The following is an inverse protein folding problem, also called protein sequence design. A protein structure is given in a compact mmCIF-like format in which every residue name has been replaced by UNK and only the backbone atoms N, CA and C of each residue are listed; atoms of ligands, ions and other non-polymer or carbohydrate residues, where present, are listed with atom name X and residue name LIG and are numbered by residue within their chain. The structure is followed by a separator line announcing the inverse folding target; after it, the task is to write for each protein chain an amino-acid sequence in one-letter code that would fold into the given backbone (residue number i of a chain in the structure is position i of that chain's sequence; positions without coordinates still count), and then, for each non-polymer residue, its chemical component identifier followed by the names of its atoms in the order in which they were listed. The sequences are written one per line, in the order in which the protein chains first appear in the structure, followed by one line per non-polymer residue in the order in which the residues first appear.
data_IF_406055224816
#
_entry.id   IF_406055224816
#
_cell.length_a   1.000
_cell.length_b   1.000
_cell.length_c   1.000
_cell.angle_alpha   90.00
_cell.angle_beta   90.00
_cell.angle_gamma   90.00
#
_symmetry.space_group_name_H-M   'P 1'
#
loop_
_entity.id
_entity.type
_entity.pdbx_description
1 polymer ?
#
# COMPACT_ATOMS: atom_id res chain seq x y z
N UNK A 1 -24.81 22.99 4.88
CA UNK A 1 -23.40 21.83 4.63
C UNK A 1 -23.85 20.96 5.28
N UNK A 2 -23.82 20.14 4.20
CA UNK A 2 -24.13 18.67 3.64
C UNK A 2 -23.95 17.37 4.46
N UNK A 3 -22.81 18.03 5.51
CA UNK A 3 -22.10 16.53 5.90
C UNK A 3 -22.29 16.92 7.53
N UNK A 4 -23.30 15.90 8.72
CA UNK A 4 -23.63 16.55 9.93
C UNK A 4 -22.80 15.94 10.55
N UNK A 5 -21.13 15.78 10.72
CA UNK A 5 -20.56 15.51 11.06
C UNK A 5 -20.20 16.20 12.28
N UNK A 6 -20.84 16.19 13.67
CA UNK A 6 -20.29 16.59 14.65
C UNK A 6 -18.91 16.26 15.51
N UNK A 7 -18.47 16.64 15.79
CA UNK A 7 -16.95 17.19 16.74
C UNK A 7 -15.89 15.41 16.70
N UNK A 8 -16.53 14.71 16.60
CA UNK A 8 -16.24 12.98 17.03
C UNK A 8 -15.06 12.44 15.21
N UNK A 9 -14.64 13.24 14.78
CA UNK A 9 -13.81 12.48 13.29
C UNK A 9 -12.65 11.93 14.24
N UNK A 10 -12.30 10.46 13.81
CA UNK A 10 -11.27 10.09 13.74
C UNK A 10 -9.60 10.52 14.01
N UNK A 11 -9.35 10.97 14.71
CA UNK A 11 -7.40 11.64 14.52
C UNK A 11 -6.69 10.85 13.70
N UNK A 12 -5.95 11.29 12.92
CA UNK A 12 -4.83 10.66 12.18
C UNK A 12 -4.42 9.05 12.57
N UNK A 13 -3.76 9.42 13.41
CA UNK A 13 -3.90 8.12 14.13
C UNK A 13 -4.41 6.84 14.33
N UNK A 14 -5.54 7.16 14.63
CA UNK A 14 -7.22 6.17 14.46
C UNK A 14 -7.34 5.84 13.45
N UNK A 15 -6.79 6.67 12.23
CA UNK A 15 -7.40 6.33 10.68
C UNK A 15 -5.52 5.14 10.61
N UNK A 16 -4.86 5.55 10.74
CA UNK A 16 -3.39 5.11 10.66
C UNK A 16 -3.76 3.56 11.68
N UNK A 17 -4.06 3.37 12.74
CA UNK A 17 -4.15 1.90 13.21
C UNK A 17 -5.26 1.03 12.64
N UNK A 18 -6.29 1.75 12.05
CA UNK A 18 -7.14 0.75 11.23
C UNK A 18 -6.87 0.57 10.28
N UNK A 19 -6.33 1.36 9.02
CA UNK A 19 -5.26 1.09 8.01
C UNK A 19 -4.58 -0.09 8.70
N UNK A 20 -3.73 -0.21 8.97
CA UNK A 20 -2.37 -1.39 10.00
C UNK A 20 -3.40 -2.67 9.89
N UNK A 21 -4.68 -2.52 10.66
CA UNK A 21 -5.44 -3.71 11.23
C UNK A 21 -5.95 -4.19 10.21
N UNK A 22 -6.81 -3.41 8.60
CA UNK A 22 -7.02 -4.33 7.67
C UNK A 22 -6.21 -4.63 6.61
N UNK A 23 -5.02 -4.30 6.85
CA UNK A 23 -3.84 -4.63 6.46
C UNK A 23 -3.41 -6.05 6.62
N UNK A 24 -3.01 -6.11 8.34
CA UNK A 24 -2.80 -7.50 8.99
C UNK A 24 -3.95 -8.53 8.94
N UNK A 25 -5.27 -8.15 8.89
CA UNK A 25 -6.15 -9.09 8.82
C UNK A 25 -6.57 -9.45 7.29
N UNK A 26 -5.76 -8.85 6.54
CA UNK A 26 -6.51 -9.34 4.90
C UNK A 26 -8.12 -8.76 4.89
N UNK A 27 -8.40 -7.52 5.15
CA UNK A 27 -9.12 -7.56 4.88
C UNK A 27 -10.05 -6.33 3.62
N UNK A 28 -9.16 -5.90 3.12
CA UNK A 28 -9.23 -4.31 1.89
C UNK A 28 -9.88 -4.63 1.06
N UNK A 29 -9.21 -6.08 0.31
CA UNK A 29 -10.82 -6.60 -1.02
C UNK A 29 -12.29 -7.16 -0.17
N UNK A 30 -12.14 -7.41 0.73
CA UNK A 30 -13.94 -7.74 1.10
C UNK A 30 -14.46 -6.30 1.89
N UNK A 31 -13.70 -5.50 2.15
CA UNK A 31 -14.60 -4.18 2.11
C UNK A 31 -14.60 -3.25 1.43
N UNK A 32 -13.60 -3.38 0.13
CA UNK A 32 -13.97 -2.93 -0.92
C UNK A 32 -15.06 -3.15 -1.84
N UNK A 33 -14.80 -4.93 -2.00
CA UNK A 33 -16.29 -5.68 -2.74
C UNK A 33 -17.64 -5.38 -1.83
N UNK A 34 -17.31 -5.19 -0.42
CA UNK A 34 -18.93 -4.79 0.33
C UNK A 34 -19.27 -3.38 0.25
N UNK A 35 -18.45 -2.30 -0.08
CA UNK A 35 -18.75 -1.28 -0.60
C UNK A 35 -19.36 -0.70 -1.97
N UNK A 36 -18.70 -1.96 -2.90
CA UNK A 36 -19.22 -1.77 -4.39
C UNK A 36 -20.65 -2.69 -4.36
N UNK A 37 -20.90 -3.41 -3.30
CA UNK A 37 -22.25 -3.71 -3.62
C UNK A 37 -23.03 -3.25 -3.17
N UNK A 38 -22.89 -2.11 -1.88
CA UNK A 38 -23.47 -1.76 -1.23
C UNK A 38 -23.65 0.07 -2.45
N UNK A 39 -23.03 0.25 -3.09
CA UNK A 39 -23.05 0.79 -3.88
C UNK A 39 -23.75 0.38 -5.23
N UNK A 40 -23.89 -0.43 -5.80
CA UNK A 40 -24.57 -1.30 -6.50
C UNK A 40 -26.33 -0.80 -5.71
N UNK A 41 -26.60 -1.64 -5.23
CA UNK A 41 -27.74 -1.21 -4.63
C UNK A 41 -28.10 -0.20 -4.40
N UNK A 42 -27.61 0.56 -4.37
CA UNK A 42 -28.67 2.13 -4.74
C UNK A 42 -28.31 2.75 -5.79
N UNK A 43 -27.74 1.91 -7.04
CA UNK A 43 -28.39 1.81 -8.67
C UNK A 43 -27.14 3.21 -9.11
N UNK A 44 -26.20 3.74 -8.27
CA UNK A 44 -24.67 3.94 -8.27
C UNK A 44 -23.77 3.29 -8.70
N UNK A 45 -23.90 2.07 -9.14
CA UNK A 45 -22.28 1.31 -9.45
C UNK A 45 -23.18 -0.05 -10.51
N UNK A 46 -22.74 0.06 -12.13
CA UNK A 46 -23.49 -1.11 -12.57
C UNK A 46 -22.52 -2.27 -12.41
N UNK A 47 -22.56 -3.12 -11.99
CA UNK A 47 -21.97 -4.43 -12.09
C UNK A 47 -21.46 -5.16 -13.41
N UNK A 48 -22.23 -4.86 -14.48
CA UNK A 48 -21.86 -5.81 -15.77
C UNK A 48 -21.49 -4.42 -16.92
N UNK A 49 -20.39 -3.68 -16.70
CA UNK A 49 -19.88 -3.35 -17.68
C UNK A 49 -19.06 -4.35 -17.99
N UNK A 50 -19.09 -4.33 -19.84
CA UNK A 50 -18.34 -5.03 -20.80
C UNK A 50 -16.73 -4.61 -20.84
N UNK A 51 -16.57 -3.15 -20.02
CA UNK A 51 -15.25 -2.75 -19.79
C UNK A 51 -14.64 -2.55 -19.16
N UNK A 52 -13.48 -2.66 -18.07
CA UNK A 52 -12.73 -2.77 -17.26
C UNK A 52 -11.51 -1.74 -17.92
N UNK A 53 -11.57 -0.42 -17.64
CA UNK A 53 -9.94 -0.01 -17.75
C UNK A 53 -9.42 -0.03 -16.73
N UNK A 54 -7.75 -0.72 -16.98
CA UNK A 54 -6.64 -0.64 -16.24
C UNK A 54 -5.74 -0.09 -16.59
N UNK A 55 -5.42 0.92 -15.45
CA UNK A 55 -4.38 2.00 -15.66
C UNK A 55 -3.34 1.46 -14.39
N UNK A 56 -2.11 1.48 -15.16
CA UNK A 56 -1.09 1.05 -14.14
C UNK A 56 0.03 2.62 -13.36
N UNK A 57 -0.19 3.25 -12.93
CA UNK A 57 0.45 4.29 -11.82
C UNK A 57 1.34 4.03 -11.30
N UNK A 58 2.55 4.81 -11.35
CA UNK A 58 3.43 5.05 -10.55
C UNK A 58 3.74 5.88 -9.38
N UNK A 59 3.71 5.27 -7.97
CA UNK A 59 3.38 5.86 -6.30
C UNK A 59 4.65 6.11 -6.14
N UNK A 60 5.37 7.22 -5.73
CA UNK A 60 6.46 7.19 -5.53
C UNK A 60 6.40 7.26 -3.58
N UNK A 61 7.49 6.61 -2.82
CA UNK A 61 7.76 6.54 -1.50
C UNK A 61 7.83 7.90 -1.36
N UNK A 62 7.07 8.48 -0.24
CA UNK A 62 7.90 9.25 0.61
C UNK A 62 9.19 8.45 1.82
N UNK A 63 9.71 7.72 1.41
CA UNK A 63 10.86 7.37 2.46
C UNK A 63 11.71 7.40 1.45
N UNK A 64 12.21 7.77 0.85
CA UNK A 64 13.69 7.77 0.05
C UNK A 64 15.17 7.09 0.76
N UNK A 65 15.21 6.30 0.23
CA UNK A 65 16.49 5.75 0.53
C UNK A 65 17.55 6.28 1.76
N UNK A 66 17.64 6.55 2.89
CA UNK A 66 19.05 6.40 3.67
C UNK A 66 19.34 5.37 4.53
N UNK A 67 20.48 4.80 4.16
CA UNK A 67 21.53 4.31 4.99
C UNK A 67 20.93 4.71 6.42
N UNK A 68 20.67 3.84 7.19
CA UNK A 68 20.15 3.52 8.74
C UNK A 68 20.78 2.17 9.14
N UNK A 69 21.59 2.38 10.78
CA UNK A 69 22.08 1.32 11.15
C UNK A 69 21.31 1.38 12.94
N UNK A 70 21.02 0.35 12.66
CA UNK A 70 19.80 0.12 14.11
C UNK A 70 21.00 -1.04 14.33
N UNK A 71 21.72 -0.66 15.89
CA UNK A 71 22.23 -1.50 16.66
C UNK A 71 20.75 -1.87 18.10
N UNK A 72 20.94 -3.36 18.16
CA UNK A 72 19.89 -3.67 18.78
C UNK A 72 20.99 -4.08 20.12
N UNK A 73 20.34 -3.20 21.36
CA UNK A 73 21.03 -2.96 22.50
C UNK A 73 20.57 -4.77 23.30
N UNK A 74 22.20 -5.28 23.25
CA UNK A 74 22.08 -6.52 24.27
C UNK A 74 22.05 -6.21 25.25
N UNK A 75 20.64 -6.60 26.34
CA UNK A 75 20.82 -5.95 27.59
C UNK A 75 22.03 -6.47 28.33
N UNK A 76 22.79 -6.08 29.01
CA UNK A 76 24.20 -6.16 29.72
C UNK A 76 23.89 -7.18 31.61
N UNK A 77 23.26 -8.32 30.93
CA UNK A 77 23.57 -8.68 32.52
C UNK A 77 23.88 -10.46 32.51
N UNK A 78 24.71 -10.49 30.85
CA UNK A 78 25.12 -11.82 30.93
C UNK A 78 26.69 -11.93 30.22
N UNK A 79 27.59 -12.16 31.25
CA UNK A 79 29.04 -12.17 31.21
C UNK A 79 29.63 -12.39 29.95
N UNK A 80 30.76 -11.37 29.94
CA UNK A 80 31.57 -10.71 28.45
C UNK A 80 32.35 -12.58 28.04
N UNK A 81 31.13 -12.74 26.49
CA UNK A 81 31.77 -13.69 25.72
C UNK A 81 31.76 -13.18 24.58
N UNK A 82 32.49 -12.79 23.90
CA UNK A 82 32.84 -12.35 22.47
C UNK A 82 31.95 -11.14 21.93
N UNK A 83 31.92 -10.12 21.75
CA UNK A 83 31.17 -9.07 21.08
C UNK A 83 30.55 -9.64 19.87
N UNK A 84 29.71 -10.39 19.43
CA UNK A 84 29.92 -11.33 18.23
C UNK A 84 29.44 -9.91 17.33
N UNK A 85 29.80 -9.46 16.34
CA UNK A 85 29.21 -8.93 15.22
C UNK A 85 27.90 -8.66 14.73
N UNK A 86 26.84 -9.49 15.59
CA UNK A 86 25.86 -9.78 15.08
C UNK A 86 24.51 -9.19 15.19
N UNK A 87 24.71 -7.69 15.70
CA UNK A 87 22.86 -7.28 15.74
C UNK A 87 23.39 -6.00 15.26
N UNK A 88 23.77 -5.57 13.90
CA UNK A 88 23.45 -3.94 13.32
C UNK A 88 22.85 -4.52 11.90
N UNK A 89 21.46 -4.15 12.32
CA UNK A 89 20.46 -4.44 10.97
C UNK A 89 20.64 -3.26 10.19
N UNK A 90 20.87 -3.09 9.11
CA UNK A 90 21.30 -2.34 7.57
C UNK A 90 19.52 -1.79 7.46
N UNK A 91 18.87 -1.06 7.72
CA UNK A 91 18.04 -0.43 6.83
C UNK A 91 17.95 0.69 6.07
N UNK A 92 17.45 0.61 4.60
CA UNK A 92 18.04 1.16 3.66
C UNK A 92 16.86 2.01 3.45
N UNK A 93 15.73 1.80 3.93
CA UNK A 93 14.18 2.57 3.78
C UNK A 93 13.34 2.60 4.32
N UNK A 94 12.65 3.12 5.46
CA UNK A 94 11.50 2.97 5.98
C UNK A 94 10.34 2.68 5.11
N UNK A 95 10.25 2.84 3.93
CA UNK A 95 9.58 2.06 3.10
C UNK A 95 10.04 0.31 2.25
N UNK A 96 10.21 -1.12 3.57
CA UNK A 96 11.06 -2.14 2.99
C UNK A 96 10.57 -2.52 1.28
N UNK A 97 9.44 -2.67 1.38
CA UNK A 97 9.11 -2.82 -0.19
C UNK A 97 9.25 -1.91 -1.03
N UNK A 98 9.19 -0.72 -0.82
CA UNK A 98 9.47 -0.18 -2.07
C UNK A 98 10.88 -0.27 -2.67
N UNK A 99 10.96 -0.42 -4.23
CA UNK A 99 12.29 -0.20 -5.21
C UNK A 99 12.29 0.92 -6.15
N UNK A 100 13.20 0.93 -6.67
CA UNK A 100 13.44 1.53 -7.95
C UNK A 100 13.25 1.47 -9.29
N UNK A 101 12.67 2.10 -10.31
CA UNK A 101 12.00 1.75 -11.67
C UNK A 101 12.43 3.38 -12.10
N UNK A 102 13.41 2.62 -13.98
CA UNK A 102 13.65 4.30 -14.20
C UNK A 102 12.22 3.97 -15.89
N UNK A 103 11.63 5.14 -15.77
CA UNK A 103 10.75 5.39 -16.66
C UNK A 103 10.86 6.32 -17.30
N UNK A 104 11.13 6.88 -18.72
CA UNK A 104 10.91 8.29 -19.56
C UNK A 104 12.15 8.85 -18.62
N UNK A 105 13.56 8.32 -18.62
CA UNK A 105 14.89 8.66 -18.49
C UNK A 105 14.95 9.39 -17.10
N UNK A 106 13.44 9.00 -16.04
CA UNK A 106 14.15 9.40 -14.58
C UNK A 106 14.05 8.54 -13.70
N UNK A 107 14.21 8.39 -12.65
CA UNK A 107 14.82 7.51 -11.69
C UNK A 107 13.28 7.33 -10.52
N UNK A 108 12.38 6.65 -10.11
CA UNK A 108 11.33 7.15 -9.08
C UNK A 108 11.56 5.77 -8.08
N UNK A 109 11.80 5.53 -7.11
CA UNK A 109 11.53 4.99 -5.90
C UNK A 109 9.73 4.56 -5.40
N UNK A 110 9.69 3.48 -5.13
CA UNK A 110 8.08 2.85 -4.75
C UNK A 110 7.80 2.37 -5.49
N UNK A 111 6.40 2.27 -5.63
CA UNK A 111 5.45 1.09 -5.74
C UNK A 111 4.86 1.51 -7.85
N UNK A 112 4.08 0.51 -7.78
CA UNK A 112 3.40 0.43 -8.88
C UNK A 112 1.85 0.27 -8.89
N UNK A 113 0.84 0.92 -8.73
CA UNK A 113 -0.47 0.80 -8.21
C UNK A 113 -1.55 0.63 -9.80
N UNK A 114 -1.78 -0.87 -9.88
CA UNK A 114 -2.93 -1.11 -11.20
C UNK A 114 -4.14 -0.87 -10.54
N UNK A 115 -5.07 -0.28 -11.00
CA UNK A 115 -6.21 0.41 -10.63
C UNK A 115 -7.01 -0.44 -12.09
N UNK A 116 -8.52 -1.04 -11.66
CA UNK A 116 -9.20 -1.46 -12.76
C UNK A 116 -10.73 -0.57 -12.12
N UNK A 117 -11.32 -0.10 -12.75
CA UNK A 117 -12.25 0.76 -12.93
C UNK A 117 -13.01 0.98 -14.18
N UNK A 118 -14.33 0.98 -13.71
CA UNK A 118 -15.24 1.06 -14.59
C UNK A 118 -15.50 2.38 -15.00
N UNK A 119 -16.86 2.23 -16.29
CA UNK A 119 -17.18 3.76 -17.14
C UNK A 119 -17.55 4.71 -16.50
N UNK A 120 -18.16 4.62 -15.33
CA UNK A 120 -18.21 5.74 -14.67
C UNK A 120 -17.32 6.18 -13.45
N UNK A 121 -16.16 5.73 -13.40
CA UNK A 121 -15.09 6.19 -12.77
C UNK A 121 -14.65 5.15 -11.34
N UNK A 122 -15.39 4.09 -10.83
CA UNK A 122 -15.52 3.71 -9.87
C UNK A 122 -14.79 2.32 -9.60
N UNK A 123 -14.08 2.24 -9.18
CA UNK A 123 -12.52 1.42 -8.26
C UNK A 123 -13.20 -0.01 -8.45
N UNK A 124 -12.96 -0.57 -9.22
CA UNK A 124 -13.65 -2.20 -9.04
C UNK A 124 -12.59 -2.87 -8.05
N UNK A 125 -11.35 -3.14 -8.44
CA UNK A 125 -9.96 -3.46 -7.91
C UNK A 125 -8.82 -2.68 -7.97
N UNK A 126 -8.16 -2.69 -6.89
CA UNK A 126 -6.64 -2.34 -7.14
C UNK A 126 -5.76 -3.39 -6.39
N UNK A 127 -4.51 -3.32 -7.61
CA UNK A 127 -3.62 -4.68 -7.04
C UNK A 127 -2.18 -3.54 -6.66
N UNK A 128 -1.40 -3.57 -5.54
CA UNK A 128 -0.15 -2.33 -6.12
C UNK A 128 1.08 -3.50 -5.73
N UNK A 129 2.46 -3.17 -6.33
CA UNK A 129 3.45 -4.12 -6.25
C UNK A 129 4.34 -2.88 -6.28
N UNK A 130 5.37 -3.24 -6.04
CA UNK A 130 7.06 -2.57 -5.69
C UNK A 130 7.14 -1.99 -7.08
N UNK A 131 7.67 -0.86 -7.71
CA UNK A 131 7.98 -0.69 -8.67
C UNK A 131 8.72 -0.98 -9.68
N UNK A 132 9.85 -2.12 -9.71
CA UNK A 132 10.49 -2.43 -10.48
C UNK A 132 10.04 -4.03 -11.01
N UNK A 133 8.27 -4.39 -10.53
CA UNK A 133 7.82 -5.36 -11.18
C UNK A 133 7.64 -5.38 -12.67
N UNK A 134 7.32 -6.10 -13.17
CA UNK A 134 6.70 -5.80 -14.82
C UNK A 134 5.52 -5.86 -14.60
N UNK A 135 4.88 -4.79 -15.60
CA UNK A 135 3.29 -5.46 -16.47
C UNK A 135 2.72 -6.19 -16.72
N UNK A 136 3.57 -6.95 -17.49
CA UNK A 136 3.19 -8.03 -18.21
C UNK A 136 1.96 -8.97 -17.70
N UNK A 137 2.85 -9.26 -16.22
CA UNK A 137 1.42 -9.83 -15.50
C UNK A 137 0.61 -10.12 -14.94
N UNK A 138 0.50 -8.65 -14.31
CA UNK A 138 0.29 -7.64 -13.19
C UNK A 138 -1.52 -7.90 -14.04
N UNK A 139 -1.99 -7.79 -14.99
CA UNK A 139 -3.03 -7.42 -15.86
C UNK A 139 -4.00 -8.48 -15.51
N UNK A 140 -3.61 -9.65 -15.21
CA UNK A 140 -4.62 -11.18 -15.12
C UNK A 140 -5.07 -10.54 -13.22
N UNK A 141 -4.30 -10.22 -12.52
CA UNK A 141 -4.52 -10.06 -10.75
C UNK A 141 -5.51 -8.81 -11.04
N UNK A 142 -5.56 -8.01 -12.12
CA UNK A 142 -6.54 -6.68 -11.71
C UNK A 142 -8.17 -6.87 -12.48
N UNK A 143 -8.28 -7.52 -13.96
CA UNK A 143 -9.51 -8.72 -13.88
C UNK A 143 -10.17 -9.33 -12.49
#
# INVERSE_FOLDING_TARGET
MFTNFDDNYPDETTLCRFRNKLTEYKLWDKLLKEVNEQLSEKGLFVKDCEGAIVDATVIESSSRPRKSIEVKKIDKDREEKEASQEARNIIYSKDPDARWLKKAHKYHFGYKGFLSVNEEGFIQKAHITSANVSEMHQLTKTK
#
